data_IF_905155075539
#
_entry.id   IF_905155075539
#
_cell.length_a   1.000
_cell.length_b   1.000
_cell.length_c   1.000
_cell.angle_alpha   90.00
_cell.angle_beta   90.00
_cell.angle_gamma   90.00
#
_symmetry.space_group_name_H-M   'P 1'
#
loop_
_entity.id
_entity.type
_entity.pdbx_description
1 polymer ?
#
# COMPACT_ATOMS: atom_id res chain seq x y z
N UNK A 1 5.68 17.84 -10.29
CA UNK A 1 6.35 18.43 -8.98
C UNK A 1 6.20 17.61 -8.03
N UNK A 2 7.62 17.12 -7.19
CA UNK A 2 7.91 16.44 -6.76
C UNK A 2 6.72 16.22 -5.67
N UNK A 3 6.53 15.09 -4.68
CA UNK A 3 5.28 15.18 -3.40
C UNK A 3 6.03 15.48 -2.14
N UNK A 4 7.41 15.34 -2.19
CA UNK A 4 7.98 16.10 -0.94
C UNK A 4 7.57 17.68 -1.10
N UNK A 5 7.93 18.75 -2.12
CA UNK A 5 7.85 20.10 -3.03
C UNK A 5 6.43 20.65 -2.35
N UNK A 6 5.36 19.80 -2.87
CA UNK A 6 3.71 19.73 -2.82
C UNK A 6 3.03 18.34 -2.38
N UNK A 7 2.86 18.43 -0.97
CA UNK A 7 1.99 17.16 -0.52
C UNK A 7 0.64 17.44 -0.35
N UNK A 8 0.47 18.62 -0.81
CA UNK A 8 -1.06 19.13 -0.75
C UNK A 8 -2.32 18.71 -1.16
N UNK A 9 -2.28 17.15 -1.74
CA UNK A 9 -3.20 16.55 -1.85
C UNK A 9 -3.24 15.32 -1.31
N UNK A 10 -2.34 15.46 -0.38
CA UNK A 10 -2.12 14.43 0.82
C UNK A 10 -3.02 15.05 2.18
N UNK A 11 -3.85 13.86 3.34
CA UNK A 11 -4.00 14.61 4.91
C UNK A 11 -2.92 14.85 5.10
N UNK A 12 -3.49 15.89 6.70
CA UNK A 12 -2.35 16.36 7.28
C UNK A 12 -1.36 15.06 7.71
N UNK A 13 -1.94 14.10 7.95
CA UNK A 13 -1.58 13.35 8.88
C UNK A 13 -0.33 12.48 7.77
N UNK A 14 -0.74 12.09 6.43
CA UNK A 14 0.27 11.74 5.56
C UNK A 14 1.24 12.62 5.12
N UNK A 15 0.91 14.30 5.04
CA UNK A 15 1.81 15.42 5.33
C UNK A 15 2.60 14.43 6.66
N UNK A 16 2.60 14.89 7.40
CA UNK A 16 3.17 14.83 8.64
C UNK A 16 4.13 13.16 8.84
N UNK A 17 3.32 12.37 8.51
CA UNK A 17 4.63 11.38 7.46
C UNK A 17 5.61 11.74 7.03
N UNK A 18 5.44 12.22 5.94
CA UNK A 18 6.34 12.68 4.91
C UNK A 18 7.58 13.26 5.61
N UNK A 19 6.99 14.59 6.64
CA UNK A 19 7.74 15.36 7.20
C UNK A 19 8.86 14.88 8.03
N UNK A 20 8.30 14.19 8.78
CA UNK A 20 8.97 12.98 9.78
C UNK A 20 10.40 12.12 9.17
N UNK A 21 9.89 11.18 8.14
CA UNK A 21 10.43 10.14 7.27
C UNK A 21 10.64 9.87 6.16
N UNK A 22 10.39 11.35 5.71
CA UNK A 22 10.39 11.30 4.03
C UNK A 22 11.74 12.16 3.82
N UNK A 23 12.59 11.35 2.89
CA UNK A 23 13.51 12.12 1.62
C UNK A 23 13.61 11.78 0.61
N UNK A 24 14.39 12.43 0.06
CA UNK A 24 14.50 12.43 -1.48
C UNK A 24 15.96 12.01 -1.74
N UNK A 25 15.49 11.16 -2.36
CA UNK A 25 17.45 10.42 -2.88
C UNK A 25 17.74 10.42 -4.34
N UNK A 26 18.94 10.33 -4.63
CA UNK A 26 18.83 10.70 -6.68
C UNK A 26 17.99 9.37 -7.34
N UNK A 27 17.35 9.15 -7.56
CA UNK A 27 16.55 8.71 -8.04
C UNK A 27 17.51 7.61 -9.03
N UNK A 28 17.55 6.38 -8.89
CA UNK A 28 18.08 5.50 -9.63
C UNK A 28 17.65 5.44 -11.64
N UNK A 29 18.10 5.97 -12.09
CA UNK A 29 18.24 6.16 -13.72
C UNK A 29 18.83 5.17 -14.41
N UNK A 30 17.99 4.26 -15.52
CA UNK A 30 18.68 3.87 -16.13
C UNK A 30 18.56 4.67 -17.88
N UNK A 31 19.79 5.57 -18.00
CA UNK A 31 20.25 5.71 -19.07
C UNK A 31 20.32 5.37 -20.40
N UNK A 32 18.55 4.62 -20.64
CA UNK A 32 18.10 4.28 -21.96
C UNK A 32 17.48 5.47 -22.39
N UNK A 33 17.45 5.59 -23.37
CA UNK A 33 16.66 6.69 -24.89
C UNK A 33 15.28 5.82 -24.79
N UNK A 34 14.61 6.94 -24.61
CA UNK A 34 13.14 6.22 -24.85
C UNK A 34 12.74 5.37 -26.05
N UNK A 35 13.41 5.81 -26.75
CA UNK A 35 13.68 5.24 -27.94
C UNK A 35 13.75 4.03 -28.12
N UNK A 36 14.31 3.31 -27.34
CA UNK A 36 15.01 1.71 -27.34
C UNK A 36 14.22 0.62 -26.42
N UNK A 37 13.09 1.55 -25.69
CA UNK A 37 11.99 0.97 -24.61
C UNK A 37 11.88 0.44 -25.42
N UNK A 38 11.93 -1.29 -25.06
CA UNK A 38 10.83 -2.31 -25.46
C UNK A 38 10.55 -3.06 -24.71
N UNK A 39 9.14 -3.62 -24.78
CA UNK A 39 7.69 -4.69 -23.79
C UNK A 39 7.81 -5.87 -23.89
N UNK A 40 7.73 -6.45 -23.90
CA UNK A 40 6.92 -7.49 -24.55
C UNK A 40 5.40 -7.88 -24.36
N UNK A 41 4.48 -7.99 -25.23
CA UNK A 41 3.18 -8.01 -25.80
C UNK A 41 2.71 -9.17 -25.12
N UNK A 42 1.19 -9.76 -24.94
CA UNK A 42 0.62 -10.95 -24.77
C UNK A 42 0.85 -12.36 -25.19
N UNK A 43 2.30 -12.31 -26.84
CA UNK A 43 2.40 -13.10 -26.86
C UNK A 43 3.96 -13.23 -26.99
N UNK A 44 4.60 -12.47 -25.87
CA UNK A 44 5.78 -12.45 -25.74
C UNK A 44 6.90 -11.75 -26.40
N UNK A 45 6.52 -11.04 -27.22
CA UNK A 45 7.28 -10.41 -28.39
C UNK A 45 7.64 -8.83 -27.84
N UNK A 46 9.14 -8.57 -28.32
CA UNK A 46 8.96 -7.62 -27.91
C UNK A 46 8.76 -5.98 -28.66
N UNK A 47 8.24 -5.47 -28.22
CA UNK A 47 7.53 -4.18 -28.86
C UNK A 47 8.34 -2.86 -28.75
N UNK A 48 8.08 -1.79 -29.46
CA UNK A 48 8.21 -0.79 -28.60
C UNK A 48 7.39 -0.25 -27.36
N UNK A 49 7.67 0.27 -26.25
CA UNK A 49 6.79 0.86 -25.23
C UNK A 49 5.57 1.80 -25.61
N UNK A 50 4.54 1.42 -25.30
CA UNK A 50 3.65 2.02 -25.75
C UNK A 50 3.79 3.45 -25.12
N UNK A 51 3.27 4.42 -25.71
CA UNK A 51 3.07 5.67 -25.13
C UNK A 51 2.67 6.48 -23.91
N UNK A 52 1.46 5.58 -23.24
CA UNK A 52 0.73 5.41 -21.95
C UNK A 52 1.43 5.21 -21.08
N UNK A 53 2.46 3.99 -21.43
CA UNK A 53 3.57 3.35 -20.35
C UNK A 53 4.52 4.34 -20.13
N UNK A 54 4.86 4.94 -21.00
CA UNK A 54 6.59 6.10 -20.98
C UNK A 54 5.73 7.13 -19.78
N UNK A 55 3.97 7.77 -20.68
CA UNK A 55 3.69 8.67 -19.53
C UNK A 55 3.61 8.54 -18.25
N UNK A 56 2.81 7.62 -17.93
CA UNK A 56 2.91 6.87 -16.79
C UNK A 56 4.18 6.91 -15.59
N UNK A 57 5.50 6.30 -16.08
CA UNK A 57 6.89 5.70 -15.77
C UNK A 57 7.55 7.37 -15.39
N UNK A 58 7.08 8.13 -16.58
CA UNK A 58 7.69 9.75 -16.59
C UNK A 58 6.82 10.35 -15.22
N UNK A 59 5.93 10.06 -15.18
CA UNK A 59 4.66 10.69 -14.20
C UNK A 59 5.38 10.16 -13.03
N UNK A 60 5.54 9.03 -13.10
CA UNK A 60 5.63 8.50 -11.28
C UNK A 60 7.28 8.71 -10.70
N UNK A 61 8.29 8.90 -11.66
CA UNK A 61 9.55 9.44 -11.88
C UNK A 61 9.43 10.84 -11.29
N UNK A 62 8.47 11.53 -12.06
CA UNK A 62 8.58 12.97 -11.39
C UNK A 62 8.05 13.60 -10.31
N UNK A 63 6.87 12.89 -9.82
CA UNK A 63 6.07 12.95 -8.43
C UNK A 63 6.66 12.06 -7.22
N UNK A 64 6.93 11.20 -7.83
CA UNK A 64 7.78 10.29 -6.31
C UNK A 64 9.17 9.52 -6.50
N UNK A 65 9.45 9.86 -7.81
CA UNK A 65 11.38 9.01 -7.86
C UNK A 65 11.68 9.81 -6.70
N UNK A 66 12.98 8.56 -6.24
CA UNK A 66 13.67 8.71 -5.12
C UNK A 66 13.17 9.31 -3.52
N UNK A 67 11.74 9.34 -3.35
CA UNK A 67 11.15 9.26 -2.64
C UNK A 67 11.39 7.90 -1.58
N UNK A 68 11.72 8.29 -0.22
CA UNK A 68 12.07 7.29 0.55
C UNK A 68 11.23 7.20 2.04
N UNK A 69 10.74 6.66 2.93
CA UNK A 69 9.92 7.15 3.77
C UNK A 69 10.20 5.74 4.49
N UNK A 70 9.62 6.11 6.02
CA UNK A 70 9.34 4.86 7.38
C UNK A 70 8.15 4.99 7.47
N UNK A 71 7.85 3.94 7.87
CA UNK A 71 6.43 3.57 8.67
C UNK A 71 6.50 2.52 9.31
N UNK A 72 6.18 3.14 10.92
CA UNK A 72 6.31 2.10 11.92
C UNK A 72 5.06 0.99 11.90
N UNK A 73 5.41 -0.16 12.39
CA UNK A 73 4.68 -0.88 12.33
C UNK A 73 4.99 -2.37 14.13
N UNK A 74 3.82 -2.27 14.94
CA UNK A 74 3.63 -2.53 15.56
C UNK A 74 2.92 -3.87 15.79
N UNK A 75 2.96 -5.23 16.74
CA UNK A 75 2.33 -6.59 16.38
C UNK A 75 2.67 -6.75 17.40
N UNK A 76 1.52 -7.38 18.15
CA UNK A 76 1.58 -8.76 19.10
C UNK A 76 1.98 -10.05 18.62
N UNK A 77 2.98 -10.56 18.72
CA UNK A 77 2.82 -12.25 19.03
C UNK A 77 3.37 -12.83 20.07
N UNK A 78 2.44 -14.13 20.65
CA UNK A 78 2.42 -14.95 22.15
C UNK A 78 2.88 -13.76 23.40
N UNK A 79 1.99 -12.77 23.24
CA UNK A 79 2.34 -12.13 24.30
C UNK A 79 3.21 -10.39 24.35
N UNK A 80 4.54 -11.11 23.17
CA UNK A 80 5.50 -10.21 23.44
C UNK A 80 5.01 -8.93 22.20
N UNK A 81 5.54 -7.70 22.40
CA UNK A 81 5.51 -6.24 21.41
C UNK A 81 6.23 -6.41 20.63
N UNK A 82 6.66 -6.49 19.44
CA UNK A 82 7.35 -6.23 18.48
C UNK A 82 6.96 -4.75 17.44
N UNK A 83 7.92 -4.12 17.36
CA UNK A 83 8.15 -2.60 16.80
C UNK A 83 8.88 -2.79 15.52
N UNK A 84 8.72 -2.47 14.85
CA UNK A 84 9.67 -2.19 13.28
C UNK A 84 9.28 -1.11 12.50
N UNK A 85 10.20 -0.68 12.06
CA UNK A 85 10.23 0.23 10.55
C UNK A 85 10.62 -0.09 9.47
N UNK A 86 8.98 -0.35 8.49
CA UNK A 86 9.39 -0.66 6.95
C UNK A 86 9.30 0.30 6.03
N UNK A 87 10.60 0.01 5.30
CA UNK A 87 11.63 1.48 4.41
C UNK A 87 10.66 1.19 3.07
N UNK A 88 10.41 2.18 2.48
CA UNK A 88 9.37 2.22 0.91
C UNK A 88 9.94 3.18 0.16
N UNK A 89 10.77 2.60 -0.39
CA UNK A 89 11.51 2.98 -1.88
C UNK A 89 10.60 2.90 -3.28
N UNK A 90 10.58 4.63 -3.45
CA UNK A 90 9.63 4.73 -4.90
C UNK A 90 11.01 5.47 -5.92
N UNK A 91 11.31 4.05 -6.80
CA UNK A 91 12.32 4.07 -8.53
C UNK A 91 11.80 3.19 -8.68
N UNK A 92 11.69 2.99 -10.18
CA UNK A 92 11.85 2.09 -10.88
C UNK A 92 12.66 1.79 -12.06
N UNK A 93 12.84 0.53 -12.31
CA UNK A 93 14.14 0.01 -13.09
C UNK A 93 13.72 0.63 -14.47
N UNK A 94 13.06 1.10 -14.83
CA UNK A 94 12.26 1.55 -16.23
C UNK A 94 12.00 0.26 -16.76
N UNK A 95 11.45 0.56 -18.38
CA UNK A 95 10.21 -0.91 -19.06
C UNK A 95 11.19 -2.20 -19.19
N UNK A 96 12.71 -1.70 -19.24
CA UNK A 96 13.51 -2.43 -20.56
C UNK A 96 13.40 -3.74 -19.61
N UNK A 97 13.21 -3.96 -17.90
CA UNK A 97 13.55 -5.19 -17.29
C UNK A 97 12.00 -5.48 -16.57
N UNK A 98 10.79 -4.76 -16.54
CA UNK A 98 9.71 -5.00 -15.85
C UNK A 98 8.76 -4.63 -15.94
N UNK A 99 8.25 -4.72 -17.27
CA UNK A 99 6.79 -3.72 -17.86
C UNK A 99 6.18 -4.79 -18.48
N UNK A 100 4.64 -5.38 -18.87
CA UNK A 100 3.90 -6.29 -19.00
C UNK A 100 2.71 -5.65 -19.70
N UNK A 101 1.83 -5.98 -20.45
CA UNK A 101 0.88 -5.90 -20.47
C UNK A 101 -0.40 -6.60 -19.54
N UNK A 102 -1.09 -6.07 -19.37
CA UNK A 102 -2.50 -6.80 -18.44
C UNK A 102 -3.27 -7.35 -19.49
N UNK A 103 -3.62 -8.59 -18.98
CA UNK A 103 -4.37 -9.80 -19.73
C UNK A 103 -5.92 -9.91 -19.79
N UNK A 104 -6.02 -8.98 -18.34
CA UNK A 104 -7.64 -8.71 -18.08
C UNK A 104 -8.08 -7.68 -18.12
N UNK A 105 -6.98 -6.47 -17.78
CA UNK A 105 -7.62 -5.46 -17.33
C UNK A 105 -7.69 -4.46 -18.88
N UNK A 106 -6.13 -4.95 -19.55
CA UNK A 106 -6.49 -4.49 -20.46
C UNK A 106 -4.79 -2.70 -19.69
N UNK A 107 -4.56 -2.27 -21.10
CA UNK A 107 -2.97 -1.54 -20.50
C UNK A 107 -1.40 -2.08 -19.96
N UNK A 108 -0.75 -1.42 -19.21
CA UNK A 108 0.40 -2.18 -18.74
C UNK A 108 0.48 -1.80 -17.16
N UNK A 109 1.52 -2.42 -17.01
CA UNK A 109 1.94 -2.37 -15.41
C UNK A 109 3.78 -2.51 -15.50
N UNK A 110 4.85 -1.70 -14.47
CA UNK A 110 6.01 -2.24 -14.29
C UNK A 110 5.88 -1.78 -12.84
N UNK A 111 7.02 -2.54 -12.99
CA UNK A 111 7.71 -3.14 -11.53
C UNK A 111 8.58 -1.35 -10.96
N UNK A 112 8.55 -0.94 -9.34
CA UNK A 112 8.93 -0.38 -8.79
C UNK A 112 9.80 -0.93 -7.25
N UNK A 113 10.60 -0.33 -6.25
CA UNK A 113 11.25 -0.98 -5.85
C UNK A 113 10.27 -1.57 -4.25
N UNK A 114 9.11 -0.32 -4.51
CA UNK A 114 8.42 -0.70 -2.97
C UNK A 114 8.53 -0.76 -1.75
N UNK A 115 8.18 -2.25 -1.03
CA UNK A 115 8.84 -2.00 0.49
C UNK A 115 10.32 -3.32 0.04
N UNK A 116 10.87 -2.54 1.03
CA UNK A 116 12.62 -2.96 1.12
C UNK A 116 12.58 -4.22 1.90
N UNK A 117 11.57 -4.83 1.87
CA UNK A 117 12.10 -6.29 2.25
C UNK A 117 12.07 -7.41 1.29
N UNK A 118 12.66 -8.29 1.70
CA UNK A 118 13.03 -9.40 0.93
C UNK A 118 11.63 -10.38 0.72
N UNK A 119 10.87 -10.39 -0.10
CA UNK A 119 9.95 -10.97 -0.02
C UNK A 119 9.52 -11.67 -2.00
N UNK A 120 8.77 -12.51 -1.95
CA UNK A 120 8.23 -13.69 -3.24
C UNK A 120 7.84 -12.57 -4.42
N UNK A 121 6.85 -11.19 -3.94
CA UNK A 121 5.94 -11.02 -4.75
C UNK A 121 6.84 -9.64 -5.23
N UNK A 122 6.51 -8.85 -6.21
CA UNK A 122 6.85 -7.34 -6.79
C UNK A 122 6.15 -6.58 -6.46
N UNK A 123 6.28 -5.05 -6.47
CA UNK A 123 5.55 -3.84 -6.18
C UNK A 123 5.36 -3.04 -7.70
N UNK A 124 3.89 -3.56 -8.09
CA UNK A 124 3.85 -2.94 -9.69
C UNK A 124 3.08 -1.85 -9.31
N UNK A 125 3.23 -0.86 -10.49
CA UNK A 125 2.33 0.16 -11.08
C UNK A 125 1.40 0.05 -12.33
N UNK A 126 0.13 0.17 -12.35
CA UNK A 126 -0.40 0.13 -13.48
C UNK A 126 -0.34 1.27 -14.13
N UNK A 127 -0.98 1.29 -15.88
CA UNK A 127 -1.10 2.58 -16.44
C UNK A 127 -1.78 3.76 -15.73
N UNK A 128 -3.35 3.09 -15.19
CA UNK A 128 -4.47 3.47 -14.84
C UNK A 128 -4.43 4.19 -13.60
N UNK A 129 -2.57 3.99 -13.09
CA UNK A 129 -2.62 4.62 -11.71
C UNK A 129 -2.37 3.65 -10.15
N UNK A 130 -3.26 2.44 -10.78
CA UNK A 130 -3.27 1.66 -9.47
C UNK A 130 -2.31 1.18 -9.28
N UNK A 131 -2.09 0.98 -7.84
CA UNK A 131 -0.61 0.19 -7.16
C UNK A 131 -0.98 -1.63 -7.10
N UNK A 132 -0.28 -2.53 -7.07
CA UNK A 132 -0.65 -3.46 -7.03
C UNK A 132 0.57 -4.14 -6.90
N UNK A 133 0.62 -6.11 -6.80
CA UNK A 133 1.76 -6.70 -6.80
C UNK A 133 1.26 -8.11 -7.89
N UNK A 134 2.47 -9.07 -7.41
CA UNK A 134 2.32 -10.11 -8.23
C UNK A 134 2.65 -10.95 -7.00
N UNK A 135 2.16 -12.41 -7.43
CA UNK A 135 2.49 -13.23 -5.81
C UNK A 135 2.90 -14.23 -6.40
N UNK A 136 3.41 -14.50 -7.64
CA UNK A 136 3.93 -15.99 -7.90
C UNK A 136 4.89 -15.71 -9.28
N UNK A 137 5.41 -14.35 -9.33
CA UNK A 137 6.43 -13.81 -10.67
C UNK A 137 5.99 -14.36 -11.29
N UNK A 138 4.57 -14.54 -12.17
CA UNK A 138 3.84 -14.57 -13.15
C UNK A 138 2.52 -14.71 -12.87
N UNK A 139 2.56 -14.54 -12.05
CA UNK A 139 0.48 -14.04 -11.83
C UNK A 139 0.01 -13.01 -12.10
N UNK A 140 -1.46 -12.72 -12.66
CA UNK A 140 -1.83 -11.64 -12.59
C UNK A 140 -2.08 -10.39 -11.90
N UNK A 141 -2.00 -9.31 -11.98
CA UNK A 141 -1.55 -8.00 -11.22
C UNK A 141 -3.03 -8.12 -9.84
N UNK A 142 -2.66 -8.04 -9.35
CA UNK A 142 -3.69 -8.10 -7.70
C UNK A 142 -3.46 -6.56 -7.34
N UNK A 143 -4.70 -5.85 -7.43
CA UNK A 143 -4.88 -4.74 -7.10
C UNK A 143 -4.10 -4.27 -5.24
N UNK A 144 -3.93 -3.56 -5.03
CA UNK A 144 -3.33 -3.47 -3.65
C UNK A 144 -3.83 -1.77 -3.08
N UNK A 145 -3.83 -0.72 -4.18
CA UNK A 145 -4.71 0.92 -3.99
C UNK A 145 -4.56 1.18 -5.04
N UNK A 146 -6.06 2.23 -5.14
CA UNK A 146 -6.19 2.51 -6.44
C UNK A 146 -5.33 3.76 -6.59
N UNK A 147 -4.43 4.31 -6.26
CA UNK A 147 -2.90 5.57 -6.33
C UNK A 147 -2.14 5.26 -5.24
N UNK A 148 -0.82 5.76 -6.11
CA UNK A 148 0.38 5.81 -5.21
C UNK A 148 0.02 6.56 -3.87
N UNK A 149 -0.92 7.47 -4.04
CA UNK A 149 -1.31 8.98 -2.74
C UNK A 149 -2.36 8.20 -1.30
N UNK A 150 -3.33 6.65 -2.35
CA UNK A 150 -3.78 6.50 -1.30
C UNK A 150 -2.75 5.37 -0.64
N UNK A 151 -2.32 4.73 -1.20
CA UNK A 151 -1.10 4.02 -0.43
C UNK A 151 -0.10 4.63 0.68
N UNK A 152 0.01 5.74 0.02
CA UNK A 152 0.76 6.71 1.42
C UNK A 152 -0.02 7.37 2.41
N UNK A 153 -1.51 7.61 2.72
CA UNK A 153 -2.73 7.58 3.38
C UNK A 153 -2.67 6.62 4.23
N UNK A 154 -2.69 5.33 3.53
CA UNK A 154 -2.72 3.88 4.45
C UNK A 154 -1.63 4.06 5.11
N UNK A 155 -0.15 4.31 4.76
CA UNK A 155 0.87 3.82 5.44
C UNK A 155 0.78 4.90 6.63
N UNK A 156 0.69 6.11 6.30
CA UNK A 156 -0.12 7.56 7.40
C UNK A 156 -0.65 6.96 8.76
N UNK A 157 -1.54 6.03 7.84
CA UNK A 157 -3.06 5.51 9.38
C UNK A 157 -1.90 4.42 10.15
N UNK A 158 -1.00 3.65 9.33
CA UNK A 158 -0.53 2.57 10.05
C UNK A 158 0.76 2.84 10.87
N UNK A 159 0.72 4.00 10.44
CA UNK A 159 2.29 4.63 11.60
C UNK A 159 1.45 5.48 12.83
N UNK A 160 0.30 6.18 11.99
CA UNK A 160 -0.33 6.41 13.40
C UNK A 160 -1.18 5.80 14.30
N UNK A 161 -1.27 4.73 14.18
CA UNK A 161 -1.71 3.66 14.83
C UNK A 161 -0.75 2.90 15.56
N UNK A 162 0.54 2.50 14.95
CA UNK A 162 1.65 1.96 15.79
C UNK A 162 1.74 2.13 16.95
N UNK A 163 1.42 3.31 17.78
CA UNK A 163 1.36 3.57 18.87
C UNK A 163 0.10 3.66 19.79
N UNK A 164 -0.55 2.95 19.59
CA UNK A 164 -2.01 2.77 19.95
C UNK A 164 -1.82 1.16 20.55
N UNK A 165 -2.16 1.07 21.24
CA UNK A 165 -2.81 -0.87 21.63
C UNK A 165 -3.19 -1.59 20.94
N UNK A 166 -2.71 -2.94 20.33
CA UNK A 166 -3.00 -3.65 18.79
C UNK A 166 -3.99 -4.84 19.94
N UNK A 167 -4.93 -4.90 19.36
CA UNK A 167 -5.34 -6.39 19.76
C UNK A 167 -4.78 -7.88 18.64
N UNK A 168 -4.96 -8.91 19.58
CA UNK A 168 -4.31 -9.87 19.28
C UNK A 168 -5.10 -10.69 19.19
N UNK A 169 -6.11 -10.17 18.04
CA UNK A 169 -7.14 -11.44 17.60
C UNK A 169 -7.57 -11.44 16.20
N UNK A 170 -7.32 -12.49 15.53
CA UNK A 170 -7.49 -12.85 14.45
C UNK A 170 -8.76 -13.72 13.84
N UNK A 171 -9.02 -14.08 12.71
CA UNK A 171 -10.18 -14.81 12.10
C UNK A 171 -11.25 -14.11 12.52
N UNK A 172 -12.78 -14.91 12.73
CA UNK A 172 -13.61 -14.45 12.63
C UNK A 172 -14.51 -13.66 14.07
N UNK A 173 -13.61 -13.74 14.47
CA UNK A 173 -14.09 -13.30 16.07
C UNK A 173 -13.74 -11.46 15.61
N UNK A 174 -12.04 -11.14 14.97
CA UNK A 174 -12.14 -10.03 14.76
C UNK A 174 -12.93 -9.74 14.07
N UNK A 175 -13.29 -10.11 13.24
CA UNK A 175 -14.65 -9.87 11.84
C UNK A 175 -15.75 -9.50 12.69
N UNK A 176 -16.19 -10.11 13.55
CA UNK A 176 -17.56 -10.05 13.86
C UNK A 176 -17.46 -8.53 15.06
N UNK A 177 -16.32 -8.91 16.02
CA UNK A 177 -15.73 -7.31 16.27
C UNK A 177 -15.72 -6.65 16.11
N UNK A 178 -15.07 -6.27 14.85
CA UNK A 178 -15.60 -5.15 13.83
C UNK A 178 -16.77 -4.47 13.67
N UNK A 179 -17.34 -5.47 13.10
CA UNK A 179 -18.79 -5.24 13.10
C UNK A 179 -19.54 -4.40 13.94
N UNK A 180 -19.61 -5.05 15.47
CA UNK A 180 -19.99 -4.63 16.23
C UNK A 180 -19.59 -3.79 16.61
N UNK A 181 -18.29 -2.88 16.40
CA UNK A 181 -18.22 -1.58 16.69
C UNK A 181 -18.95 -0.47 15.65
N UNK A 182 -19.55 0.51 16.74
CA UNK A 182 -20.30 1.65 16.52
C UNK A 182 -19.20 2.42 16.18
N UNK A 183 -19.99 3.68 16.02
CA UNK A 183 -19.40 5.22 15.75
C UNK A 183 -17.82 5.17 14.81
N UNK A 184 -17.49 4.10 14.69
CA UNK A 184 -16.54 4.21 12.94
C UNK A 184 -17.09 4.97 11.68
N UNK A 185 -15.69 6.09 11.64
CA UNK A 185 -16.10 6.55 10.34
C UNK A 185 -15.42 5.80 8.92
N UNK A 186 -15.27 5.80 8.16
CA UNK A 186 -14.61 5.60 7.44
C UNK A 186 -13.53 6.36 6.44
N UNK A 187 -12.13 6.16 6.45
CA UNK A 187 -11.22 7.12 5.94
C UNK A 187 -11.15 6.88 4.46
N UNK A 188 -11.66 7.94 3.52
CA UNK A 188 -12.09 7.24 1.92
C UNK A 188 -10.48 7.69 1.45
N UNK A 189 -9.89 8.51 2.19
CA UNK A 189 -8.58 8.61 1.23
C UNK A 189 -7.46 7.72 1.38
N UNK A 190 -7.77 6.93 2.59
CA UNK A 190 -6.80 5.44 2.71
C UNK A 190 -7.57 4.05 2.68
N UNK A 191 -8.80 4.61 1.98
CA UNK A 191 -9.63 2.58 1.88
C UNK A 191 -10.20 2.87 0.29
N UNK A 192 -10.35 1.43 -0.13
CA UNK A 192 -10.61 1.65 -1.39
C UNK A 192 -11.52 0.19 -1.11
N UNK A 193 -11.89 -0.36 -2.40
CA UNK A 193 -12.57 -2.24 -2.69
C UNK A 193 -12.69 -3.21 -1.75
N UNK A 194 -10.49 -3.41 -1.88
CA UNK A 194 -10.44 -4.33 -1.09
C UNK A 194 -9.97 -4.09 0.37
N UNK A 195 -9.76 -2.71 0.56
CA UNK A 195 -9.15 -2.56 1.88
C UNK A 195 -9.80 -1.06 2.97
N UNK A 196 -10.31 -1.24 3.44
CA UNK A 196 -10.52 -0.50 4.25
C UNK A 196 -10.26 -0.02 5.62
N UNK A 197 -9.81 1.70 5.89
CA UNK A 197 -9.75 1.63 7.20
C UNK A 197 -11.00 3.05 7.29
N UNK A 198 -11.45 2.33 9.29
CA UNK A 198 -12.27 3.30 9.91
C UNK A 198 -11.97 3.52 11.66
N UNK A 199 -12.27 4.85 11.86
CA UNK A 199 -11.75 5.65 12.75
C UNK A 199 -13.09 6.04 13.68
N UNK A 200 -13.14 5.90 15.30
CA UNK A 200 -12.95 6.71 16.16
C UNK A 200 -12.28 7.40 16.61
N UNK A 201 -12.54 8.18 18.03
CA UNK A 201 -11.52 9.15 18.71
C UNK A 201 -10.74 7.81 19.38
N UNK A 202 -10.79 6.85 19.18
CA UNK A 202 -10.73 5.31 20.93
C UNK A 202 -9.91 4.44 19.94
N UNK A 203 -10.76 3.90 19.10
CA UNK A 203 -10.53 2.74 17.96
C UNK A 203 -10.36 3.48 16.84
N UNK A 204 -9.16 1.82 16.20
CA UNK A 204 -8.74 2.48 14.61
C UNK A 204 -9.27 0.63 14.29
N UNK A 205 -9.49 0.56 12.98
CA UNK A 205 -10.06 -1.01 12.23
C UNK A 205 -9.38 -0.39 10.87
N UNK A 206 -8.53 -1.68 10.72
CA UNK A 206 -8.58 -1.98 8.98
C UNK A 206 -8.81 -3.28 9.00
N UNK A 207 -9.69 -3.37 7.84
CA UNK A 207 -10.22 -4.52 7.13
C UNK A 207 -9.67 -4.85 5.83
N UNK A 208 -9.35 -6.00 5.85
CA UNK A 208 -9.13 -6.03 4.37
C UNK A 208 -9.02 -7.23 3.79
N UNK A 209 -8.77 -7.62 2.33
CA UNK A 209 -9.16 -9.11 2.13
C UNK A 209 -7.81 -9.75 1.91
N UNK A 210 -7.88 -11.29 1.89
CA UNK A 210 -6.49 -11.91 2.16
C UNK A 210 -5.78 -11.72 0.16
N UNK A 211 -4.83 -11.94 0.43
CA UNK A 211 -3.97 -11.69 -1.43
C UNK A 211 -3.83 -13.40 -1.58
N UNK A 212 -4.31 -14.47 -1.03
CA UNK A 212 -4.69 -15.57 -1.02
C UNK A 212 -5.85 -15.73 -1.72
N UNK A 213 -5.61 -16.17 -3.25
CA UNK A 213 -7.31 -16.19 -4.26
C UNK A 213 -8.09 -17.68 -4.11
N UNK A 214 -6.95 -18.58 -3.49
CA UNK A 214 -7.56 -20.02 -3.41
C UNK A 214 -8.44 -19.71 -1.85
N UNK A 215 -7.89 -19.28 -1.34
CA UNK A 215 -8.69 -18.93 0.30
C UNK A 215 -9.00 -17.44 0.65
N UNK A 216 -9.72 -16.83 -0.12
CA UNK A 216 -10.03 -15.73 0.20
C UNK A 216 -10.67 -15.75 1.97
N UNK A 217 -9.97 -15.13 2.63
CA UNK A 217 -10.39 -14.56 3.82
C UNK A 217 -9.89 -13.22 4.50
N UNK A 218 -10.86 -12.76 4.59
CA UNK A 218 -11.52 -11.20 5.62
C UNK A 218 -10.15 -11.26 6.77
N UNK A 219 -8.81 -10.13 6.67
CA UNK A 219 -8.08 -9.92 7.59
C UNK A 219 -8.59 -8.54 8.30
N UNK A 220 -8.80 -8.63 9.92
CA UNK A 220 -9.14 -7.38 10.48
C UNK A 220 -8.33 -7.27 11.73
N UNK A 221 -7.42 -6.18 11.39
CA UNK A 221 -6.89 -5.66 13.00
C UNK A 221 -7.35 -4.24 13.45
N UNK A 222 -7.69 -4.60 14.78
CA UNK A 222 -8.16 -3.41 15.63
C UNK A 222 -6.78 -3.09 16.82
N UNK A 223 -7.36 -1.59 16.77
CA UNK A 223 -5.85 -1.12 17.84
C UNK A 223 -7.52 -0.12 18.57
N UNK A 224 -6.77 0.43 20.12
CA UNK A 224 -7.02 0.67 21.02
C UNK A 224 -6.43 1.75 21.41
N UNK A 225 -6.71 3.17 21.34
CA UNK A 225 -5.85 4.31 21.62
C UNK A 225 -6.08 4.82 23.27
N UNK A 226 -6.67 4.22 23.86
CA UNK A 226 -7.08 4.58 25.04
C UNK A 226 -8.35 3.50 26.25
N UNK A 227 -8.30 4.25 27.28
CA UNK A 227 -8.76 2.84 28.09
C UNK A 227 -10.33 3.28 27.56
N UNK A 228 -10.96 3.57 27.02
CA UNK A 228 -12.51 3.64 26.50
C UNK A 228 -12.72 2.71 25.62
N UNK A 229 -11.30 3.17 24.10
CA UNK A 229 -11.21 2.36 23.08
C UNK A 229 -11.37 0.70 23.69
N UNK A 230 -10.49 0.35 24.69
CA UNK A 230 -10.14 -0.72 25.34
C UNK A 230 -11.43 -1.45 25.92
N UNK A 231 -12.67 -0.61 26.30
CA UNK A 231 -13.48 -1.27 26.70
C UNK A 231 -14.73 -1.48 25.77
N UNK A 232 -14.77 -0.69 24.73
CA UNK A 232 -15.36 -0.95 23.58
C UNK A 232 -15.06 -1.84 22.62
N UNK A 233 -14.13 -2.21 22.30
CA UNK A 233 -13.13 -3.45 21.79
C UNK A 233 -13.58 -4.19 22.62
N UNK A 234 -13.23 -4.66 24.04
CA UNK A 234 -13.64 -5.78 24.56
C UNK A 234 -14.85 -6.38 24.83
N UNK A 235 -15.74 -5.13 24.58
CA UNK A 235 -17.57 -5.36 24.60
C UNK A 235 -17.48 -5.87 23.06
N UNK A 236 -17.51 -5.57 22.08
CA UNK A 236 -17.57 -5.86 20.94
C UNK A 236 -17.12 -7.38 21.04
N UNK A 237 -15.90 -8.05 21.21
CA UNK A 237 -15.45 -9.05 21.46
C UNK A 237 -16.57 -10.11 22.26
N UNK A 238 -17.42 -9.84 23.47
CA UNK A 238 -18.46 -10.41 23.98
C UNK A 238 -19.64 -10.24 23.65
N UNK A 239 -19.90 -9.37 22.73
CA UNK A 239 -21.22 -9.59 21.38
C UNK A 239 -21.53 -10.38 20.67
N UNK A 240 -20.58 -10.53 19.56
CA UNK A 240 -20.41 -11.54 18.57
C UNK A 240 -19.38 -12.86 18.99
#
# INVERSE_FOLDING_TARGET
MHILDDPSELSERAQDLLRRTGRRERPVRFEVPIEMWRVRDRTGRLVPAPLELIIRCEGFEQRFGGLRYQVRHRWTLDEARYETARSWEYDHFGVKTGAWQDPVRGGWYFEWLGERVSKPCRDLLHTDGGVGTDVDGGSPYLPVAPSVTHLIESHALTDAVSVWRPWPVAGSAAVSAAEALGGLVEVPEASWETSRWRLSDSVAVFDSESWDRENPSRRVRIWSRNEVGHREVRNAFRSG
#
